data_IF_451068417352
#
_entry.id   IF_451068417352
#
_cell.length_a   1.000
_cell.length_b   1.000
_cell.length_c   1.000
_cell.angle_alpha   90.00
_cell.angle_beta   90.00
_cell.angle_gamma   90.00
#
_symmetry.space_group_name_H-M   'P 1'
#
loop_
_entity.id
_entity.type
_entity.pdbx_description
1 polymer ?
#
# COMPACT_ATOMS: atom_id res chain seq x y z
N UNK A 1 -26.12 0.44 -28.29
CA UNK A 1 -26.41 -0.22 -27.22
C UNK A 1 -25.46 -1.27 -26.92
N UNK A 2 -24.28 -1.72 -25.96
CA UNK A 2 -23.21 -2.55 -26.53
C UNK A 2 -24.31 -4.14 -25.61
N UNK A 3 -24.90 -4.59 -26.81
CA UNK A 3 -25.26 -6.37 -26.39
C UNK A 3 -24.33 -7.23 -26.31
N UNK A 4 -23.30 -7.38 -26.42
CA UNK A 4 -22.31 -8.52 -26.64
C UNK A 4 -22.05 -9.21 -24.82
N UNK A 5 -22.08 -8.22 -23.89
CA UNK A 5 -22.29 -8.76 -22.80
C UNK A 5 -23.51 -9.77 -22.20
N UNK A 6 -24.49 -9.64 -23.36
CA UNK A 6 -25.71 -10.48 -23.22
C UNK A 6 -25.68 -11.78 -24.08
N UNK A 7 -24.84 -12.34 -24.43
CA UNK A 7 -24.48 -13.15 -25.21
C UNK A 7 -23.85 -14.22 -24.73
N UNK A 8 -24.66 -15.98 -24.62
CA UNK A 8 -23.62 -16.54 -24.42
C UNK A 8 -22.45 -17.31 -24.45
N UNK A 9 -21.96 -16.81 -25.89
CA UNK A 9 -21.08 -16.98 -26.58
C UNK A 9 -19.63 -16.29 -25.90
N UNK A 10 -19.99 -14.65 -25.16
CA UNK A 10 -18.94 -13.91 -25.30
C UNK A 10 -17.71 -14.43 -24.22
N UNK A 11 -16.87 -14.20 -24.82
CA UNK A 11 -15.59 -15.32 -24.34
C UNK A 11 -14.98 -14.30 -22.51
N UNK A 12 -15.71 -13.00 -22.54
CA UNK A 12 -15.18 -11.98 -21.04
C UNK A 12 -16.39 -12.63 -20.45
N UNK A 13 -17.25 -12.72 -20.61
CA UNK A 13 -18.72 -13.43 -19.85
C UNK A 13 -17.50 -14.28 -18.58
N UNK A 14 -18.40 -13.75 -17.42
CA UNK A 14 -17.97 -14.22 -16.12
C UNK A 14 -17.95 -15.99 -15.80
N UNK A 15 -19.41 -16.61 -16.73
CA UNK A 15 -19.57 -17.89 -16.45
C UNK A 15 -18.16 -18.41 -17.50
N UNK A 16 -18.27 -18.00 -18.52
CA UNK A 16 -17.56 -18.69 -19.47
C UNK A 16 -15.73 -18.83 -19.21
N UNK A 17 -15.29 -17.07 -18.66
CA UNK A 17 -13.62 -17.46 -18.08
C UNK A 17 -13.84 -18.80 -16.81
N UNK A 18 -14.64 -18.73 -16.24
CA UNK A 18 -14.63 -19.69 -15.29
C UNK A 18 -14.51 -21.25 -15.56
N UNK A 19 -15.63 -21.65 -16.78
CA UNK A 19 -15.61 -22.98 -17.59
C UNK A 19 -14.05 -23.26 -18.07
N UNK A 20 -13.58 -22.08 -18.83
CA UNK A 20 -12.08 -21.94 -19.57
C UNK A 20 -11.11 -21.92 -17.76
N UNK A 21 -11.19 -21.39 -17.16
CA UNK A 21 -10.49 -21.88 -15.66
C UNK A 21 -10.94 -23.69 -15.20
N UNK A 22 -11.82 -23.60 -14.99
CA UNK A 22 -12.29 -24.73 -14.61
C UNK A 22 -11.31 -26.47 -15.79
N UNK A 23 -11.36 -26.17 -17.07
CA UNK A 23 -10.88 -26.88 -17.84
C UNK A 23 -9.39 -26.58 -17.46
N UNK A 24 -8.67 -25.70 -17.88
CA UNK A 24 -7.22 -25.44 -17.63
C UNK A 24 -7.22 -26.21 -16.38
N UNK A 25 -7.78 -25.96 -15.61
CA UNK A 25 -7.24 -26.97 -13.84
C UNK A 25 -7.56 -28.76 -13.93
N UNK A 26 -8.15 -28.55 -14.60
CA UNK A 26 -8.50 -29.96 -14.96
C UNK A 26 -7.46 -31.29 -15.94
N UNK A 27 -7.50 -29.85 -16.90
CA UNK A 27 -5.91 -30.22 -17.88
C UNK A 27 -4.94 -30.28 -17.19
N UNK A 28 -4.67 -29.44 -16.05
CA UNK A 28 -2.87 -29.17 -15.21
C UNK A 28 -3.08 -30.86 -14.36
N UNK A 29 -4.56 -30.92 -13.85
CA UNK A 29 -4.49 -31.86 -12.55
C UNK A 29 -4.31 -33.47 -13.13
N UNK A 30 -4.99 -33.62 -14.60
CA UNK A 30 -4.48 -34.81 -15.38
C UNK A 30 -3.28 -35.23 -16.02
N UNK A 31 -2.38 -34.00 -16.13
CA UNK A 31 -0.89 -33.69 -16.63
C UNK A 31 -0.31 -34.51 -15.12
N UNK A 32 -0.86 -33.79 -13.89
CA UNK A 32 0.54 -33.83 -13.05
C UNK A 32 -0.36 -35.66 -12.48
N UNK A 33 -1.25 -36.12 -12.40
CA UNK A 33 -1.50 -37.71 -12.20
C UNK A 33 -0.82 -38.53 -13.70
N UNK A 34 -0.53 -38.34 -14.80
CA UNK A 34 -0.08 -38.98 -15.70
C UNK A 34 1.39 -39.00 -15.39
N UNK A 35 1.69 -37.71 -14.95
CA UNK A 35 3.21 -37.33 -14.92
C UNK A 35 3.55 -38.24 -13.50
N UNK A 36 2.68 -38.51 -12.49
CA UNK A 36 3.23 -39.01 -11.07
C UNK A 36 2.90 -40.40 -11.73
N UNK A 37 2.01 -40.95 -12.44
CA UNK A 37 2.11 -42.11 -13.26
C UNK A 37 3.35 -42.78 -13.72
N UNK A 38 3.96 -41.45 -14.68
CA UNK A 38 5.02 -41.78 -14.97
C UNK A 38 6.09 -42.11 -14.49
N UNK A 39 6.06 -41.42 -13.33
CA UNK A 39 7.01 -41.59 -13.00
C UNK A 39 7.40 -42.92 -11.84
N UNK A 40 6.00 -42.93 -11.58
CA UNK A 40 6.17 -44.49 -10.59
C UNK A 40 6.84 -45.34 -11.74
N UNK A 41 6.27 -45.60 -12.67
CA UNK A 41 6.60 -46.51 -13.76
C UNK A 41 8.02 -46.53 -13.93
N UNK A 42 8.64 -45.47 -13.99
CA UNK A 42 9.64 -45.17 -14.19
C UNK A 42 10.51 -46.00 -12.80
N UNK A 43 10.66 -45.83 -11.83
CA UNK A 43 11.23 -46.34 -10.89
C UNK A 43 11.18 -47.41 -10.67
N UNK A 44 10.13 -48.46 -10.67
CA UNK A 44 9.34 -49.70 -10.86
C UNK A 44 10.64 -50.58 -11.92
N UNK A 45 10.85 -49.66 -13.43
CA UNK A 45 11.00 -49.90 -14.47
C UNK A 45 12.81 -50.34 -14.07
N UNK A 46 13.27 -49.16 -13.36
CA UNK A 46 14.50 -49.03 -13.02
C UNK A 46 15.02 -49.92 -11.75
N UNK A 47 14.13 -50.41 -10.96
CA UNK A 47 14.46 -51.34 -9.63
C UNK A 47 14.14 -53.22 -10.28
N UNK A 48 13.68 -53.04 -11.54
CA UNK A 48 13.23 -54.37 -11.97
C UNK A 48 14.73 -54.25 -12.89
N UNK A 49 14.98 -53.76 -13.43
CA UNK A 49 16.48 -53.48 -14.46
C UNK A 49 17.45 -53.77 -13.34
N UNK A 50 17.21 -53.30 -12.34
CA UNK A 50 18.23 -53.93 -11.28
C UNK A 50 18.08 -54.77 -10.28
N UNK A 51 17.46 -55.45 -10.38
CA UNK A 51 16.84 -57.06 -9.61
C UNK A 51 17.17 -57.86 -10.70
N UNK A 52 16.76 -57.44 -12.47
CA UNK A 52 17.82 -58.34 -12.75
C UNK A 52 18.76 -58.73 -13.14
N UNK A 53 19.32 -57.44 -13.12
CA UNK A 53 20.95 -57.27 -13.25
C UNK A 53 22.05 -57.88 -11.69
N UNK A 54 20.72 -57.94 -10.64
CA UNK A 54 21.45 -58.81 -9.28
C UNK A 54 21.30 -60.33 -9.45
N UNK A 55 20.15 -60.68 -9.64
CA UNK A 55 19.64 -61.91 -10.56
C UNK A 55 20.58 -62.81 -11.30
N UNK A 56 21.23 -61.75 -12.34
CA UNK A 56 22.19 -62.38 -13.30
C UNK A 56 23.65 -62.77 -12.73
N UNK A 57 23.75 -61.22 -11.83
CA UNK A 57 25.44 -61.61 -11.21
C UNK A 57 25.33 -62.61 -10.30
N UNK A 58 24.34 -63.03 -9.12
CA UNK A 58 24.04 -63.83 -8.41
C UNK A 58 24.21 -65.41 -8.98
N UNK A 59 23.52 -65.41 -10.04
CA UNK A 59 23.56 -66.94 -11.23
C UNK A 59 24.73 -67.17 -11.75
N UNK A 60 25.51 -66.01 -12.28
CA UNK A 60 27.01 -66.48 -12.93
C UNK A 60 28.12 -66.58 -11.69
N UNK A 61 27.55 -65.74 -10.48
CA UNK A 61 28.93 -66.45 -9.22
C UNK A 61 28.11 -67.69 -8.61
N UNK A 62 27.08 -68.18 -8.33
CA UNK A 62 26.35 -69.62 -8.20
C UNK A 62 27.50 -70.76 -9.32
N UNK A 63 27.20 -70.10 -10.72
CA UNK A 63 27.88 -71.09 -11.71
C UNK A 63 29.65 -71.24 -11.19
N UNK A 64 29.92 -70.49 -10.48
CA UNK A 64 31.47 -70.29 -10.80
C UNK A 64 31.87 -71.13 -9.24
N UNK A 65 31.10 -71.10 -8.28
CA UNK A 65 31.13 -71.25 -6.89
C UNK A 65 30.49 -72.75 -6.45
N UNK A 66 31.03 -73.59 -7.11
CA UNK A 66 30.71 -75.01 -7.21
C UNK A 66 31.59 -75.61 -6.08
N UNK A 67 31.19 -76.03 -5.18
CA UNK A 67 32.35 -76.41 -3.57
C UNK A 67 32.50 -75.63 -2.82
N UNK A 68 31.94 -75.00 -2.12
CA UNK A 68 32.17 -75.22 -0.51
C UNK A 68 31.10 -74.87 0.17
N UNK A 69 30.72 -75.58 1.28
CA UNK A 69 29.48 -75.58 2.30
C UNK A 69 30.28 -75.00 3.49
N UNK A 70 30.31 -73.66 3.83
CA UNK A 70 30.48 -72.89 5.14
C UNK A 70 28.93 -72.20 6.19
N UNK A 71 28.68 -73.47 7.02
CA UNK A 71 28.31 -73.21 7.93
C UNK A 71 28.16 -72.07 8.73
N UNK A 72 28.02 -70.84 8.43
CA UNK A 72 28.54 -69.48 9.26
C UNK A 72 28.40 -68.27 8.38
N UNK A 73 27.95 -67.96 6.94
CA UNK A 73 27.77 -66.82 6.75
C UNK A 73 26.53 -66.35 6.31
N UNK A 74 25.94 -65.96 7.43
CA UNK A 74 24.29 -65.20 7.47
C UNK A 74 25.08 -63.60 7.06
N UNK A 75 24.58 -63.35 6.31
CA UNK A 75 24.86 -61.92 5.28
C UNK A 75 24.29 -60.50 6.85
N UNK A 76 25.05 -59.99 7.22
CA UNK A 76 24.95 -59.49 8.35
C UNK A 76 23.86 -58.25 8.01
N UNK A 77 22.82 -59.26 8.25
CA UNK A 77 21.69 -58.28 7.92
C UNK A 77 21.64 -56.42 8.86
N UNK A 78 22.59 -55.79 8.10
CA UNK A 78 22.37 -54.21 9.08
C UNK A 78 21.04 -53.63 9.05
N UNK A 79 19.53 -54.08 8.20
CA UNK A 79 18.98 -53.46 8.96
C UNK A 79 17.90 -54.61 10.46
N UNK A 80 18.23 -55.78 10.92
CA UNK A 80 17.67 -56.33 11.56
C UNK A 80 17.73 -55.62 13.14
N UNK A 81 18.48 -54.73 13.41
CA UNK A 81 17.95 -53.46 14.37
C UNK A 81 17.01 -52.17 14.32
N UNK A 82 16.99 -52.23 13.05
CA UNK A 82 15.85 -51.36 12.43
C UNK A 82 14.68 -52.19 12.59
N UNK A 83 14.55 -53.53 12.25
CA UNK A 83 13.20 -54.03 12.07
C UNK A 83 12.54 -54.60 13.25
N UNK A 84 13.84 -54.44 14.39
CA UNK A 84 13.70 -55.57 15.61
C UNK A 84 13.17 -54.44 16.37
N UNK A 85 13.68 -53.24 16.58
CA UNK A 85 13.44 -52.05 17.26
C UNK A 85 12.35 -51.19 16.90
N UNK A 86 11.46 -51.47 15.80
CA UNK A 86 10.56 -51.00 14.88
C UNK A 86 10.90 -49.06 14.44
N UNK A 87 12.07 -48.72 14.66
CA UNK A 87 12.45 -47.26 13.88
C UNK A 87 11.76 -47.09 12.23
N UNK A 88 10.64 -47.07 11.78
CA UNK A 88 10.45 -47.30 10.72
C UNK A 88 10.88 -46.34 9.90
N UNK A 89 11.33 -46.04 8.92
CA UNK A 89 11.87 -45.26 8.22
C UNK A 89 10.71 -44.27 7.60
N UNK A 90 9.60 -44.82 7.83
CA UNK A 90 8.35 -43.62 8.11
C UNK A 90 8.16 -42.76 9.77
N UNK A 91 9.24 -43.02 10.54
CA UNK A 91 9.09 -42.15 11.49
C UNK A 91 9.21 -41.16 10.69
N UNK A 92 8.12 -40.01 10.80
CA UNK A 92 8.50 -38.71 10.54
C UNK A 92 9.19 -37.69 11.77
N UNK A 93 10.11 -37.45 11.38
CA UNK A 93 10.46 -36.12 12.80
C UNK A 93 10.04 -35.62 13.35
N UNK A 94 9.26 -36.12 14.62
CA UNK A 94 8.41 -35.38 15.24
C UNK A 94 7.94 -33.25 15.34
N UNK A 95 9.88 -32.87 14.91
CA UNK A 95 10.04 -31.75 14.44
C UNK A 95 9.31 -30.88 13.27
N UNK A 96 9.35 -31.82 12.46
CA UNK A 96 8.82 -31.83 11.12
C UNK A 96 7.41 -31.97 10.79
N UNK A 97 6.72 -32.69 11.45
CA UNK A 97 5.31 -32.85 11.59
C UNK A 97 4.55 -31.69 12.84
N UNK A 98 5.62 -31.02 13.81
CA UNK A 98 5.08 -29.58 14.13
C UNK A 98 5.35 -28.40 13.43
N UNK A 99 6.16 -28.66 12.58
CA UNK A 99 6.70 -27.00 11.81
C UNK A 99 5.45 -27.29 10.50
N UNK A 100 5.01 -28.60 10.10
CA UNK A 100 4.14 -28.97 9.13
C UNK A 100 2.82 -27.89 9.54
N UNK A 101 2.07 -28.38 11.03
CA UNK A 101 1.14 -28.29 11.32
C UNK A 101 1.68 -26.81 11.83
N UNK A 102 2.43 -26.05 12.59
CA UNK A 102 2.08 -24.58 12.13
C UNK A 102 2.08 -24.17 10.85
N UNK A 103 3.06 -24.65 9.84
CA UNK A 103 2.70 -23.51 8.80
C UNK A 103 1.39 -23.71 7.89
N UNK A 104 0.44 -24.50 8.82
CA UNK A 104 -0.85 -24.89 8.31
C UNK A 104 -1.84 -24.20 9.16
N UNK A 105 -1.41 -24.09 10.69
CA UNK A 105 -2.05 -22.74 11.12
C UNK A 105 -1.99 -21.56 10.94
N UNK A 106 -0.89 -21.74 10.42
CA UNK A 106 -0.67 -19.99 9.82
C UNK A 106 -1.05 -19.59 8.34
N UNK A 107 -1.31 -20.95 7.62
CA UNK A 107 -1.64 -20.79 6.34
C UNK A 107 -3.44 -20.74 6.75
N UNK A 108 -3.92 -21.19 7.19
CA UNK A 108 -5.21 -21.47 7.20
C UNK A 108 -6.01 -19.72 8.63
N UNK A 109 -4.63 -19.32 9.49
CA UNK A 109 -5.03 -17.77 10.24
C UNK A 109 -4.54 -16.79 8.99
N UNK A 110 -3.99 -16.88 8.05
CA UNK A 110 -3.84 -16.09 6.88
C UNK A 110 -5.16 -16.36 6.22
N UNK A 111 -5.55 -17.18 5.89
CA UNK A 111 -6.70 -17.36 5.05
C UNK A 111 -8.24 -16.81 6.23
N UNK A 112 -7.89 -16.66 7.39
CA UNK A 112 -8.76 -16.15 8.04
C UNK A 112 -9.63 -17.63 8.67
N UNK A 113 -9.25 -18.76 8.28
CA UNK A 113 -10.40 -19.99 8.62
C UNK A 113 -9.80 -20.04 10.44
N UNK A 114 -8.41 -20.25 10.37
CA UNK A 114 -8.29 -20.00 11.94
C UNK A 114 -7.95 -18.63 12.86
N UNK A 115 -8.86 -18.06 12.91
CA UNK A 115 -8.66 -17.04 14.02
C UNK A 115 -9.10 -17.61 15.06
N UNK A 116 -8.46 -17.14 16.25
CA UNK A 116 -8.77 -17.34 17.74
C UNK A 116 -9.32 -16.23 17.76
N UNK A 117 -10.34 -16.53 19.18
CA UNK A 117 -11.05 -15.54 19.70
C UNK A 117 -10.16 -14.45 20.38
N UNK A 118 -10.21 -13.27 19.75
CA UNK A 118 -9.71 -11.95 20.41
C UNK A 118 -8.52 -11.98 19.48
N UNK A 119 -8.08 -12.25 18.94
CA UNK A 119 -6.92 -12.49 17.96
C UNK A 119 -7.32 -11.26 16.62
N UNK A 120 -8.67 -11.44 15.92
CA UNK A 120 -9.28 -10.54 15.09
C UNK A 120 -9.84 -9.27 15.62
N UNK A 121 -9.58 -8.69 17.09
CA UNK A 121 -10.28 -7.72 17.32
C UNK A 121 -9.29 -6.58 16.86
N UNK A 122 -9.87 -4.91 17.08
CA UNK A 122 -8.84 -4.18 16.47
C UNK A 122 -7.85 -3.89 17.35
N UNK A 123 -7.61 -4.05 18.50
CA UNK A 123 -6.50 -4.65 19.56
C UNK A 123 -5.09 -4.81 18.98
N UNK A 124 -5.59 -6.04 18.09
CA UNK A 124 -3.97 -6.46 17.59
C UNK A 124 -3.50 -6.10 16.64
N UNK A 125 -4.33 -5.19 15.85
CA UNK A 125 -3.39 -4.32 14.48
C UNK A 125 -2.69 -3.21 14.91
N UNK A 126 -1.73 -3.07 14.20
CA UNK A 126 -1.01 -2.30 14.79
C UNK A 126 -1.23 -1.05 14.61
N UNK A 127 -0.80 0.18 15.15
CA UNK A 127 -1.46 1.49 15.29
C UNK A 127 -1.58 2.22 14.06
N UNK A 128 -1.08 1.41 13.15
CA UNK A 128 -1.36 2.43 11.39
C UNK A 128 -2.19 1.59 10.58
N UNK A 129 -3.31 0.37 11.25
CA UNK A 129 -4.31 -0.17 10.87
C UNK A 129 -5.35 -0.09 11.25
N UNK A 130 -5.16 0.29 12.77
CA UNK A 130 -5.91 0.60 13.45
C UNK A 130 -6.87 1.81 13.14
N UNK A 131 -8.30 2.20 13.18
CA UNK A 131 -9.44 2.76 12.86
C UNK A 131 -9.15 4.09 13.70
N UNK A 132 -9.35 5.30 13.39
CA UNK A 132 -8.94 6.59 13.86
C UNK A 132 -9.20 6.67 15.63
N UNK A 133 -10.59 6.05 16.12
CA UNK A 133 -11.58 6.70 16.76
C UNK A 133 -10.59 5.46 17.95
N UNK A 134 -9.86 4.45 18.05
CA UNK A 134 -9.35 3.40 18.41
C UNK A 134 -7.99 3.97 19.02
N UNK A 135 -7.53 4.91 18.11
CA UNK A 135 -6.22 5.68 18.26
C UNK A 135 -6.29 6.96 19.23
N UNK A 136 -5.63 6.90 20.00
CA UNK A 136 -5.72 7.93 21.35
C UNK A 136 -5.50 9.40 20.20
N UNK A 137 -5.61 10.30 20.23
CA UNK A 137 -5.48 11.58 19.26
C UNK A 137 -3.96 11.87 20.33
N UNK A 138 -2.66 12.20 19.38
CA UNK A 138 -1.71 12.93 19.41
C UNK A 138 -1.76 14.23 20.38
N UNK A 139 -3.19 14.87 20.55
CA UNK A 139 -3.21 15.95 21.62
C UNK A 139 -2.92 15.57 23.20
N UNK A 140 -3.71 14.27 23.50
CA UNK A 140 -4.02 13.77 24.66
C UNK A 140 -2.35 12.72 25.57
N UNK A 141 -1.68 12.65 24.04
CA UNK A 141 -0.51 11.65 24.57
C UNK A 141 0.47 13.08 25.06
N UNK A 142 0.67 12.86 26.50
CA UNK A 142 1.27 13.76 27.41
C UNK A 142 2.71 13.10 27.35
N UNK A 143 3.20 13.38 25.87
CA UNK A 143 4.91 13.01 25.64
C UNK A 143 5.76 14.45 26.88
N UNK A 144 6.16 13.95 27.79
CA UNK A 144 7.13 14.73 28.42
C UNK A 144 7.15 16.50 28.01
N UNK A 145 6.77 17.21 29.00
CA UNK A 145 6.91 18.57 29.05
C UNK A 145 6.86 19.32 28.58
N UNK A 146 6.49 19.26 26.80
CA UNK A 146 6.12 20.65 25.88
C UNK A 146 4.52 19.93 25.46
N UNK A 147 3.89 21.29 26.51
CA UNK A 147 2.58 21.50 26.14
C UNK A 147 2.53 21.90 24.72
N UNK A 148 1.78 21.25 23.19
CA UNK A 148 1.87 21.87 22.58
C UNK A 148 0.93 23.06 22.40
N UNK A 149 1.59 24.14 22.60
CA UNK A 149 0.90 25.46 22.22
C UNK A 149 0.13 25.58 21.28
N UNK A 150 -2.00 25.69 22.07
CA UNK A 150 -2.57 25.62 21.00
C UNK A 150 -2.29 26.94 20.71
N UNK A 151 -2.70 27.42 18.99
CA UNK A 151 -2.48 28.59 18.41
C UNK A 151 -3.11 29.53 19.36
N UNK A 152 -2.19 30.84 19.87
CA UNK A 152 -2.98 31.80 20.75
C UNK A 152 -3.65 31.93 21.93
N UNK A 153 -2.94 31.75 23.14
CA UNK A 153 -3.54 31.47 24.34
C UNK A 153 -4.30 33.07 24.48
N UNK A 154 -3.84 33.81 24.27
CA UNK A 154 -4.39 35.60 24.12
C UNK A 154 -5.42 35.78 23.42
N UNK A 155 -5.62 35.21 22.57
CA UNK A 155 -6.72 35.09 21.05
C UNK A 155 -8.14 33.76 22.23
N UNK A 156 -7.70 32.93 22.51
CA UNK A 156 -8.45 32.60 23.82
C UNK A 156 -9.45 33.32 24.87
N UNK A 157 -7.86 33.74 25.71
CA UNK A 157 -7.91 34.66 26.78
C UNK A 157 -8.55 35.99 26.61
N UNK A 158 -8.76 36.74 25.15
CA UNK A 158 -9.52 37.71 24.50
C UNK A 158 -10.85 37.41 24.34
N UNK A 159 -11.63 35.88 23.69
CA UNK A 159 -12.95 35.65 23.34
C UNK A 159 -13.07 34.82 24.66
N UNK A 160 -12.54 34.75 25.66
CA UNK A 160 -13.28 34.26 27.02
C UNK A 160 -14.32 35.44 28.00
N UNK A 161 -15.66 35.03 28.08
CA UNK A 161 -16.23 35.83 28.49
C UNK A 161 -16.44 36.34 30.16
N UNK A 162 -15.63 35.26 30.74
CA UNK A 162 -15.05 35.68 31.96
C UNK A 162 -13.58 36.86 32.32
N UNK A 163 -13.48 36.82 30.98
CA UNK A 163 -12.31 37.53 31.49
C UNK A 163 -12.53 38.78 30.80
N UNK A 164 -13.84 39.15 29.50
CA UNK A 164 -14.43 40.39 29.47
C UNK A 164 -15.37 41.10 31.06
N UNK A 165 -15.70 39.96 31.62
CA UNK A 165 -16.48 40.73 33.14
C UNK A 165 -15.75 40.82 34.18
N UNK A 166 -15.15 40.34 34.39
CA UNK A 166 -13.91 40.34 35.10
C UNK A 166 -13.19 42.26 35.06
N UNK A 167 -12.80 42.30 33.65
CA UNK A 167 -12.61 43.83 32.77
C UNK A 167 -13.64 44.82 32.72
N UNK A 168 -15.04 44.23 33.18
CA UNK A 168 -15.90 45.48 33.54
C UNK A 168 -16.12 45.37 35.07
N UNK A 169 -15.95 44.53 35.65
CA UNK A 169 -15.90 44.58 37.08
C UNK A 169 -15.37 45.48 37.56
N UNK A 170 -13.75 45.49 37.32
CA UNK A 170 -12.10 46.50 37.52
C UNK A 170 -12.75 47.81 37.11
N UNK A 171 -13.43 47.89 36.31
CA UNK A 171 -13.93 49.15 35.65
C UNK A 171 -14.32 50.02 36.52
N UNK A 172 -15.74 48.68 37.00
CA UNK A 172 -16.92 49.75 38.12
C UNK A 172 -16.39 49.93 39.44
N UNK A 173 -15.10 49.22 39.88
CA UNK A 173 -14.28 49.73 41.20
C UNK A 173 -13.71 50.90 40.84
N UNK A 174 -12.80 51.13 39.71
CA UNK A 174 -12.05 52.36 39.78
C UNK A 174 -13.01 53.63 39.35
N UNK A 175 -13.83 53.28 38.98
CA UNK A 175 -14.95 54.79 38.73
C UNK A 175 -15.45 55.20 40.19
N UNK A 176 -15.71 54.63 41.56
CA UNK A 176 -15.70 54.81 42.97
C UNK A 176 -14.56 55.66 43.01
N UNK A 177 -13.46 55.41 42.55
CA UNK A 177 -12.27 56.18 43.53
C UNK A 177 -11.71 57.95 42.87
N UNK A 178 -12.87 57.48 41.45
CA UNK A 178 -12.11 59.17 40.76
C UNK A 178 -13.45 60.05 40.41
N UNK A 179 -14.22 60.41 41.11
CA UNK A 179 -15.07 61.65 41.23
C UNK A 179 -14.44 62.70 42.03
N UNK A 180 -13.22 62.94 42.31
CA UNK A 180 -12.91 64.09 42.13
C UNK A 180 -11.62 63.90 41.71
N UNK A 181 -11.97 64.06 40.53
CA UNK A 181 -10.69 65.07 39.68
C UNK A 181 -11.16 65.28 37.83
N UNK A 182 -10.92 66.82 38.07
CA UNK A 182 -11.38 67.64 36.88
C UNK A 182 -11.57 67.46 36.25
N UNK A 183 -12.34 68.18 35.13
CA UNK A 183 -12.90 68.61 33.89
C UNK A 183 -12.01 68.87 32.67
N UNK A 184 -12.59 68.78 31.65
CA UNK A 184 -11.71 69.27 29.84
C UNK A 184 -10.52 67.94 29.83
N UNK A 185 -11.87 67.65 28.75
CA UNK A 185 -10.57 67.18 27.14
C UNK A 185 -12.02 67.55 25.99
N UNK A 186 -11.21 68.13 25.17
CA UNK A 186 -12.34 68.67 24.21
C UNK A 186 -11.78 67.28 23.42
N UNK A 187 -12.86 67.33 22.20
CA UNK A 187 -13.23 66.47 21.72
C UNK A 187 -12.69 66.79 19.74
N UNK A 188 -11.73 66.74 19.13
CA UNK A 188 -12.07 66.74 18.20
C UNK A 188 -11.85 66.00 16.92
N UNK A 189 -13.01 66.50 15.97
CA UNK A 189 -13.90 65.25 15.23
C UNK A 189 -13.06 65.70 13.64
N UNK A 190 -11.76 64.83 13.40
CA UNK A 190 -11.49 64.59 11.42
C UNK A 190 -10.93 63.73 11.62
N UNK A 191 -10.85 62.71 10.73
CA UNK A 191 -11.39 62.64 9.38
C UNK A 191 -11.88 61.30 8.97
N UNK A 192 -12.58 61.55 8.15
CA UNK A 192 -13.23 60.26 7.43
C UNK A 192 -12.59 59.93 5.85
N UNK A 193 -11.58 60.07 5.81
CA UNK A 193 -11.61 60.20 3.81
C UNK A 193 -10.12 59.00 3.80
N UNK A 194 -10.30 57.79 3.45
CA UNK A 194 -9.10 56.83 3.52
C UNK A 194 -10.00 55.93 3.21
N UNK A 195 -11.15 55.00 3.63
CA UNK A 195 -11.46 53.64 3.62
C UNK A 195 -12.01 52.52 2.26
N UNK A 196 -12.19 53.43 1.23
CA UNK A 196 -12.83 53.10 -0.18
C UNK A 196 -11.56 52.16 -0.69
N UNK A 197 -10.18 52.59 -0.50
CA UNK A 197 -8.73 51.99 -1.30
C UNK A 197 -8.44 50.77 -0.01
N UNK A 198 -8.46 50.60 0.61
CA UNK A 198 -8.35 49.59 1.63
C UNK A 198 -9.47 48.35 1.58
N UNK A 199 -10.06 48.52 0.99
CA UNK A 199 -11.92 47.16 0.78
C UNK A 199 -11.16 46.93 -0.48
N UNK A 200 -10.82 47.32 -0.94
CA UNK A 200 -10.28 47.13 -2.86
C UNK A 200 -9.12 46.07 -2.60
N UNK A 201 -7.96 46.62 -1.78
CA UNK A 201 -6.63 45.50 -1.34
C UNK A 201 -6.92 44.55 -0.88
N UNK A 202 -8.13 44.80 0.34
CA UNK A 202 -8.63 43.62 0.36
C UNK A 202 -8.72 42.38 0.15
N UNK A 203 -10.54 42.74 -0.88
CA UNK A 203 -10.89 41.95 -1.94
C UNK A 203 -9.84 41.54 -2.97
N UNK A 204 -8.69 42.10 -3.77
CA UNK A 204 -7.98 41.66 -3.93
C UNK A 204 -7.04 40.63 -3.61
N UNK A 205 -6.69 40.76 -2.68
CA UNK A 205 -5.78 39.48 -1.54
C UNK A 205 -6.69 38.54 -1.69
N UNK A 206 -8.14 38.67 -0.94
CA UNK A 206 -8.97 37.63 -0.85
C UNK A 206 -9.13 36.81 -2.37
N UNK A 207 -9.08 37.45 -3.75
CA UNK A 207 -8.83 36.82 -4.77
C UNK A 207 -7.48 35.98 -4.97
N UNK A 208 -6.37 36.85 -4.82
CA UNK A 208 -5.05 35.53 -4.64
C UNK A 208 -5.37 34.25 -3.88
N UNK A 209 -5.80 34.78 -2.83
CA UNK A 209 -5.66 33.71 -1.56
C UNK A 209 -6.59 32.21 -1.95
N UNK A 210 -8.30 32.91 -2.90
CA UNK A 210 -8.66 31.89 -3.58
C UNK A 210 -8.12 31.16 -4.60
N UNK A 211 -7.16 31.73 -5.86
CA UNK A 211 -6.64 31.46 -6.67
C UNK A 211 -5.75 30.33 -6.12
N UNK A 212 -4.72 30.81 -5.58
CA UNK A 212 -3.69 30.49 -4.84
C UNK A 212 -4.24 28.49 -4.27
N UNK A 213 -5.49 28.49 -3.36
CA UNK A 213 -5.84 27.51 -3.02
C UNK A 213 -6.50 26.73 -4.21
N UNK A 214 -7.49 27.07 -4.65
CA UNK A 214 -7.68 26.58 -5.66
C UNK A 214 -6.93 25.70 -7.17
N UNK A 215 -5.59 26.44 -7.75
CA UNK A 215 -4.26 25.98 -7.84
C UNK A 215 -3.28 24.61 -7.30
N UNK A 216 -3.79 25.00 -5.61
CA UNK A 216 -3.18 23.83 -5.25
C UNK A 216 -3.87 22.67 -5.21
N UNK A 217 -5.12 23.19 -4.71
CA UNK A 217 -6.19 21.96 -5.02
C UNK A 217 -6.44 20.86 -6.36
N UNK A 218 -6.17 21.75 -7.36
CA UNK A 218 -5.99 21.50 -8.78
C UNK A 218 -4.33 20.35 -9.02
N UNK A 219 -3.43 21.29 -8.84
CA UNK A 219 -2.40 20.26 -8.66
C UNK A 219 -2.36 19.26 -8.10
N UNK A 220 -2.48 19.37 -6.95
CA UNK A 220 -2.86 17.59 -5.78
C UNK A 220 -3.76 16.89 -6.36
N UNK A 221 -5.30 17.67 -7.25
CA UNK A 221 -5.64 16.49 -7.87
C UNK A 221 -4.87 16.02 -9.16
N UNK A 222 -4.69 16.78 -9.96
CA UNK A 222 -3.55 16.25 -11.25
C UNK A 222 -2.22 15.23 -10.39
N UNK A 223 -1.63 15.46 -9.63
CA UNK A 223 -0.78 13.79 -9.09
C UNK A 223 -1.86 12.80 -8.46
N UNK A 224 -2.25 13.22 -7.65
CA UNK A 224 -2.92 11.62 -7.63
C UNK A 224 -3.33 11.02 -9.47
N UNK A 225 -3.76 11.63 -9.84
CA UNK A 225 -4.12 11.14 -11.59
C UNK A 225 -3.07 10.58 -11.93
N UNK A 226 -2.06 11.49 -11.87
CA UNK A 226 -0.65 10.83 -12.23
C UNK A 226 -0.36 9.60 -12.51
N UNK A 227 -0.16 9.77 -10.57
CA UNK A 227 -0.02 8.59 -9.93
C UNK A 227 -0.90 6.90 -9.94
N UNK A 228 -1.88 7.47 -10.62
CA UNK A 228 -3.23 6.44 -11.14
C UNK A 228 -2.81 6.32 -12.35
N UNK A 229 -2.40 6.79 -12.98
CA UNK A 229 -2.50 6.23 -14.71
C UNK A 229 -0.35 5.85 -14.78
N UNK A 230 0.37 5.76 -14.14
CA UNK A 230 1.47 6.03 -14.24
C UNK A 230 2.44 6.93 -15.25
N UNK A 231 1.97 8.11 -15.48
CA UNK A 231 2.23 9.04 -16.07
C UNK A 231 3.43 9.99 -15.48
N UNK A 232 4.58 9.96 -16.11
CA UNK A 232 5.61 10.62 -15.21
C UNK A 232 5.74 12.14 -15.85
N UNK A 233 5.59 13.13 -14.93
CA UNK A 233 5.64 14.11 -15.43
C UNK A 233 6.17 14.62 -16.03
N UNK A 234 6.21 15.07 -17.69
CA UNK A 234 6.92 15.47 -18.41
C UNK A 234 7.82 16.94 -18.31
N UNK A 235 8.96 17.06 -17.68
CA UNK A 235 9.31 18.55 -17.59
C UNK A 235 9.25 19.01 -18.64
N UNK A 236 8.04 20.23 -17.98
CA UNK A 236 7.77 21.48 -18.85
C UNK A 236 9.56 22.32 -19.96
N UNK A 237 9.49 21.46 -21.28
CA UNK A 237 10.64 22.21 -21.64
C UNK A 237 9.73 23.64 -21.87
N UNK A 238 10.61 24.72 -21.00
CA UNK A 238 10.52 26.00 -21.24
C UNK A 238 9.74 25.90 -22.68
N UNK A 239 8.96 26.74 -23.18
CA UNK A 239 8.60 27.20 -24.29
C UNK A 239 8.93 28.45 -24.26
N UNK A 240 9.83 28.88 -25.19
CA UNK A 240 10.31 29.91 -25.69
C UNK A 240 9.54 31.22 -25.60
N UNK A 241 9.04 31.76 -24.96
CA UNK A 241 8.20 33.06 -25.47
C UNK A 241 8.45 33.76 -26.09
N UNK A 242 8.15 33.68 -27.44
CA UNK A 242 8.50 34.30 -28.80
C UNK A 242 8.18 35.43 -28.65
N UNK A 243 8.68 36.13 -29.00
CA UNK A 243 8.41 38.14 -28.88
C UNK A 243 7.39 37.93 -30.09
N UNK A 244 6.03 38.78 -30.27
CA UNK A 244 5.85 38.60 -31.96
C UNK A 244 6.15 39.86 -32.36
N UNK A 245 7.16 39.66 -34.06
CA UNK A 245 7.69 40.43 -34.39
C UNK A 245 6.63 41.80 -35.10
N UNK A 246 5.47 42.12 -34.38
CA UNK A 246 4.14 42.69 -34.98
C UNK A 246 2.83 43.11 -33.94
N UNK A 247 2.47 43.95 -33.82
CA UNK A 247 1.35 44.17 -32.95
C UNK A 247 0.00 43.12 -33.52
N UNK A 248 -0.46 42.24 -32.03
CA UNK A 248 -1.42 41.27 -32.32
C UNK A 248 -2.96 41.98 -32.80
N UNK A 249 -3.54 43.03 -32.77
CA UNK A 249 -4.32 43.85 -33.21
C UNK A 249 -4.73 43.46 -34.72
N UNK A 250 -3.49 43.47 -35.37
CA UNK A 250 -3.93 43.34 -36.86
C UNK A 250 -3.41 41.98 -37.09
N UNK A 251 -3.67 41.29 -38.17
CA UNK A 251 -3.18 39.78 -38.71
C UNK A 251 -3.12 38.99 -37.69
N UNK A 252 -3.84 38.53 -36.59
CA UNK A 252 -3.10 37.59 -35.61
C UNK A 252 -2.94 36.41 -36.32
N UNK A 253 -3.45 35.98 -37.14
CA UNK A 253 -2.82 34.50 -37.80
C UNK A 253 -0.97 35.01 -38.32
N UNK A 254 -0.77 35.62 -39.01
CA UNK A 254 0.47 36.45 -38.80
C UNK A 254 1.63 36.46 -37.65
N UNK A 255 0.99 37.04 -36.82
CA UNK A 255 2.16 37.21 -35.24
C UNK A 255 2.08 36.13 -34.82
N UNK A 256 1.76 35.06 -35.02
CA UNK A 256 2.02 33.68 -34.03
C UNK A 256 2.37 33.04 -35.28
N UNK A 257 2.62 32.72 -36.40
CA UNK A 257 3.26 31.71 -37.17
C UNK A 257 4.60 32.04 -37.72
N UNK A 258 5.24 32.91 -36.85
CA UNK A 258 6.91 32.89 -37.06
C UNK A 258 7.61 32.08 -35.81
N UNK A 259 7.74 30.37 -37.16
CA UNK A 259 8.82 29.35 -36.90
C UNK A 259 9.70 29.76 -37.72
N UNK A 260 10.74 29.61 -37.39
CA UNK A 260 12.18 29.69 -37.78
C UNK A 260 12.01 29.14 -39.09
N UNK A 261 12.67 29.26 -39.98
CA UNK A 261 12.88 28.39 -41.43
C UNK A 261 14.29 27.97 -40.49
N UNK A 262 14.36 26.66 -40.39
CA UNK A 262 15.49 26.10 -40.54
C UNK A 262 16.27 26.04 -41.96
N UNK A 263 17.21 26.52 -41.91
CA UNK A 263 17.79 26.46 -43.14
C UNK A 263 18.81 25.01 -43.27
N UNK A 264 18.00 24.35 -43.92
CA UNK A 264 19.16 23.68 -44.62
C UNK A 264 20.23 24.26 -45.67
N UNK A 265 21.45 24.16 -44.90
CA UNK A 265 22.27 24.45 -45.68
C UNK A 265 22.71 22.78 -46.60
N UNK A 266 21.98 23.18 -48.22
CA UNK A 266 22.89 21.98 -48.84
C UNK A 266 23.41 23.01 -50.00
N UNK A 267 24.66 22.45 -50.08
CA UNK A 267 26.54 23.03 -50.34
C UNK A 267 26.61 23.68 -49.81
#
# INVERSE_FOLDING_TARGET
MNILPKKSWHVRNKDNVAKVRKDEEEARQQEKEQARRAALAEQEARLDLLRNRSRGKTAIEAQKSGEFVAEGNKPTNLFEDIEKNGVSMTAKNAENEEEKRKEKEEAEKKIGLLTYLGQGAVETLDDDKKPWYFKVPDRLKEEDGKSKQTPDPKRKAYLDPLEEMKQHLSKKKKKKHKSHKDKDRVKDKHSKTSKQSSTEDKLSQMRKARLEREAKEKQRSLDLLNKHYGVKPKKEEAHKQFEPKYNNQFNPHLARNNRSKETYSNY
#
